data_IF_293255330884
#
_entry.id   IF_293255330884
#
_cell.length_a   1.000
_cell.length_b   1.000
_cell.length_c   1.000
_cell.angle_alpha   90.00
_cell.angle_beta   90.00
_cell.angle_gamma   90.00
#
_symmetry.space_group_name_H-M   'P 1'
#
loop_
_entity.id
_entity.type
_entity.pdbx_description
1 polymer ?
#
# COMPACT_ATOMS: atom_id res chain seq x y z
N UNK A 1 5.63 -11.55 24.26
CA UNK A 1 4.04 -11.37 23.86
C UNK A 1 3.13 -10.15 25.08
N UNK A 2 2.51 -9.80 23.94
CA UNK A 2 1.77 -8.46 24.13
C UNK A 2 0.31 -8.56 24.90
N UNK A 3 -0.58 -8.42 25.66
CA UNK A 3 -1.83 -7.78 25.86
C UNK A 3 -2.16 -6.35 25.99
N UNK A 4 -2.90 -6.06 25.10
CA UNK A 4 -3.58 -4.87 24.68
C UNK A 4 -4.75 -4.64 25.48
N UNK A 5 -4.86 -4.12 26.40
CA UNK A 5 -6.29 -4.31 27.24
C UNK A 5 -7.04 -2.79 26.49
N UNK A 6 -8.84 -3.73 26.79
CA UNK A 6 -9.79 -2.69 26.88
C UNK A 6 -9.42 -1.54 25.89
N UNK A 7 -9.36 -1.95 24.69
CA UNK A 7 -8.91 -0.80 23.24
C UNK A 7 -10.64 -0.95 23.13
N UNK A 8 -10.69 -0.07 21.62
CA UNK A 8 -11.41 0.22 20.94
C UNK A 8 -11.69 -0.27 19.68
N UNK A 9 -11.77 -1.84 19.49
CA UNK A 9 -11.48 -1.95 18.26
C UNK A 9 -12.55 -1.63 17.06
N UNK A 10 -11.83 -1.59 15.68
CA UNK A 10 -12.31 -1.34 14.45
C UNK A 10 -11.63 -3.24 13.97
N UNK A 11 -12.27 -3.78 13.08
CA UNK A 11 -11.82 -5.13 12.44
C UNK A 11 -12.53 -5.35 11.52
N UNK A 12 -12.23 -4.23 10.01
CA UNK A 12 -12.44 -2.85 9.91
C UNK A 12 -13.27 -2.10 10.66
N UNK A 13 -14.50 -3.20 11.25
CA UNK A 13 -16.25 -2.51 11.80
C UNK A 13 -15.63 -2.72 13.35
N UNK A 14 -16.56 -1.91 13.41
CA UNK A 14 -16.68 -1.35 14.58
C UNK A 14 -16.99 -2.75 15.80
N UNK A 15 -16.17 -3.32 16.79
CA UNK A 15 -16.50 -4.17 18.02
C UNK A 15 -16.39 -3.92 19.20
N UNK A 16 -16.34 -2.57 19.63
CA UNK A 16 -16.50 -2.06 20.56
C UNK A 16 -15.18 -2.32 21.98
N UNK A 17 -15.22 -2.09 22.76
CA UNK A 17 -14.23 -2.51 23.82
C UNK A 17 -13.92 -3.99 23.98
N UNK A 18 -12.61 -4.56 23.64
CA UNK A 18 -12.09 -5.76 23.36
C UNK A 18 -10.67 -5.79 24.26
N UNK A 19 -9.95 -6.59 24.52
CA UNK A 19 -8.43 -6.89 25.03
C UNK A 19 -7.74 -7.77 23.49
N UNK A 20 -6.87 -7.35 23.13
CA UNK A 20 -6.02 -8.37 22.23
C UNK A 20 -4.86 -8.84 22.95
N UNK A 21 -4.91 -10.18 22.69
CA UNK A 21 -3.56 -11.22 23.07
C UNK A 21 -2.86 -11.47 21.97
N UNK A 22 -1.50 -10.88 21.97
CA UNK A 22 -0.48 -11.40 21.16
C UNK A 22 0.74 -12.21 21.29
N UNK A 23 0.37 -13.68 20.40
CA UNK A 23 1.57 -14.29 20.44
C UNK A 23 2.33 -14.87 19.30
N UNK A 24 3.75 -14.30 19.61
CA UNK A 24 5.05 -13.84 18.60
C UNK A 24 4.09 -13.04 17.87
N UNK A 25 4.12 -13.25 16.49
CA UNK A 25 3.80 -12.47 15.11
C UNK A 25 2.38 -12.62 14.87
N UNK A 26 1.19 -13.21 15.76
CA UNK A 26 -0.13 -13.01 15.47
C UNK A 26 -1.14 -12.93 16.66
N UNK A 27 -2.31 -12.36 16.07
CA UNK A 27 -3.21 -12.03 17.23
C UNK A 27 -3.52 -13.68 17.59
N UNK A 28 -3.77 -13.75 18.62
CA UNK A 28 -3.89 -15.35 19.37
C UNK A 28 -5.49 -15.06 19.70
N UNK A 29 -5.92 -14.05 20.76
CA UNK A 29 -7.34 -13.99 20.83
C UNK A 29 -7.70 -12.45 21.12
N UNK A 30 -8.77 -12.32 20.46
CA UNK A 30 -9.45 -10.86 20.69
C UNK A 30 -11.24 -11.26 21.36
N UNK A 31 -11.39 -10.91 23.01
CA UNK A 31 -12.15 -11.33 23.54
C UNK A 31 -12.74 -9.53 24.68
N UNK A 32 -13.23 -10.11 25.48
CA UNK A 32 -13.47 -9.03 26.73
C UNK A 32 -12.86 -9.33 27.64
N UNK A 33 -12.23 -8.54 28.75
CA UNK A 33 -11.97 -8.96 29.96
C UNK A 33 -10.74 -10.08 30.32
N UNK A 34 -9.87 -9.94 29.21
CA UNK A 34 -9.03 -11.06 29.15
C UNK A 34 -8.06 -10.82 30.42
N UNK A 35 -8.31 -12.32 31.41
CA UNK A 35 -7.12 -12.05 32.87
C UNK A 35 -5.97 -13.21 32.38
N UNK A 36 -4.42 -13.13 31.82
CA UNK A 36 -3.69 -13.93 31.44
C UNK A 36 -2.74 -13.73 32.07
N UNK A 37 -2.42 -15.30 33.24
CA UNK A 37 -1.25 -15.20 33.96
C UNK A 37 0.05 -16.05 33.38
N UNK A 38 0.96 -15.53 32.20
CA UNK A 38 2.12 -15.65 31.50
C UNK A 38 3.02 -14.88 31.82
N UNK A 39 4.05 -16.02 32.21
CA UNK A 39 5.38 -15.11 32.65
C UNK A 39 5.80 -14.36 31.08
N UNK A 40 6.05 -13.02 31.75
CA UNK A 40 6.86 -11.49 30.81
C UNK A 40 6.06 -11.48 29.68
N UNK A 41 4.78 -11.61 30.40
CA UNK A 41 3.33 -10.64 29.66
C UNK A 41 3.49 -9.27 29.89
N UNK A 42 3.73 -8.55 28.40
CA UNK A 42 3.75 -7.07 28.70
C UNK A 42 2.18 -6.69 27.97
N UNK A 43 1.46 -6.00 29.66
CA UNK A 43 -0.10 -5.33 29.07
C UNK A 43 0.23 -3.77 28.84
N UNK A 44 -0.33 -3.41 28.05
CA UNK A 44 -0.02 -2.19 27.81
C UNK A 44 -2.37 -1.50 27.79
N UNK A 45 -2.03 -0.58 28.57
CA UNK A 45 -3.71 0.05 28.36
C UNK A 45 -3.93 0.56 26.92
N UNK A 46 -5.20 0.61 26.68
CA UNK A 46 -5.74 0.98 25.39
C UNK A 46 -6.76 1.40 25.26
N UNK A 47 -7.17 1.71 26.68
CA UNK A 47 -8.88 2.24 27.29
C UNK A 47 -8.88 3.39 26.36
N UNK A 48 -8.10 4.47 25.99
CA UNK A 48 -7.78 5.88 25.46
C UNK A 48 -7.67 5.80 23.77
N UNK A 49 -7.53 4.46 23.12
CA UNK A 49 -6.65 3.90 22.36
C UNK A 49 -8.14 3.55 20.98
N UNK A 50 -8.10 3.82 20.44
CA UNK A 50 -8.61 2.82 18.73
C UNK A 50 -7.77 1.87 18.40
N UNK A 51 -7.86 0.45 18.02
CA UNK A 51 -7.33 -0.43 17.36
C UNK A 51 -7.97 -0.72 16.16
N UNK A 52 -6.74 -0.40 15.04
CA UNK A 52 -7.06 -0.84 13.72
C UNK A 52 -6.49 -1.78 13.25
N UNK A 53 -6.17 -2.13 11.79
CA UNK A 53 -5.01 -3.35 11.50
C UNK A 53 -4.47 -2.25 10.94
N UNK A 54 -2.72 -2.79 11.03
CA UNK A 54 -1.33 -2.12 10.36
C UNK A 54 -2.49 -1.96 8.93
N UNK A 55 -1.90 -0.57 8.16
CA UNK A 55 -1.96 -0.07 6.41
C UNK A 55 -1.20 -0.58 6.00
N UNK A 56 -1.90 -0.56 4.45
CA UNK A 56 -1.69 -1.25 4.01
C UNK A 56 -0.88 -0.69 2.62
N UNK A 57 0.23 -0.48 1.96
CA UNK A 57 0.43 1.00 0.94
C UNK A 57 0.89 -0.13 -0.35
N UNK A 58 0.34 -0.11 -1.38
CA UNK A 58 0.50 -1.24 -2.50
C UNK A 58 1.04 -0.30 -3.42
N UNK A 59 1.08 0.83 -3.31
CA UNK A 59 2.59 1.73 -4.36
C UNK A 59 3.79 2.57 -3.81
N UNK A 60 4.28 1.93 -3.40
CA UNK A 60 5.81 2.80 -2.56
C UNK A 60 6.69 2.61 -3.52
N UNK A 61 7.65 3.77 -4.16
CA UNK A 61 8.87 3.78 -4.75
C UNK A 61 9.96 3.31 -3.68
N UNK A 62 10.47 2.12 -3.23
CA UNK A 62 11.47 1.37 -2.26
C UNK A 62 12.61 2.16 -2.20
N UNK A 63 13.16 2.09 -3.69
CA UNK A 63 13.93 2.23 -4.01
C UNK A 63 14.20 3.97 -4.46
N UNK A 64 12.89 4.57 -3.88
CA UNK A 64 13.03 5.95 -4.74
C UNK A 64 12.72 6.09 -6.50
N UNK A 65 11.90 7.15 -6.34
CA UNK A 65 11.71 7.53 -7.50
C UNK A 65 12.46 8.55 -8.39
N UNK A 66 11.94 9.76 -9.18
CA UNK A 66 12.46 10.88 -10.16
C UNK A 66 13.58 10.33 -11.13
N UNK A 67 14.36 11.44 -11.53
CA UNK A 67 15.56 11.46 -12.57
C UNK A 67 15.62 12.04 -13.65
N UNK A 68 13.81 12.50 -13.40
CA UNK A 68 13.23 13.21 -14.79
C UNK A 68 13.84 14.93 -15.30
N UNK A 69 14.70 15.26 -13.72
CA UNK A 69 15.30 16.86 -13.74
C UNK A 69 17.06 16.06 -13.65
N UNK A 70 16.96 14.88 -14.40
CA UNK A 70 18.61 14.82 -14.37
C UNK A 70 19.21 14.15 -13.42
N UNK A 71 20.10 13.33 -12.92
CA UNK A 71 20.79 12.35 -12.10
C UNK A 71 21.25 13.08 -10.39
N UNK A 72 20.60 14.33 -10.20
CA UNK A 72 20.51 14.58 -9.03
C UNK A 72 19.39 15.03 -8.61
N UNK A 73 18.21 14.59 -8.98
CA UNK A 73 16.96 14.65 -8.79
C UNK A 73 16.29 13.35 -8.55
N UNK A 74 17.12 12.36 -8.73
CA UNK A 74 17.01 10.96 -7.82
C UNK A 74 16.77 10.75 -6.45
N UNK A 75 15.77 10.51 -5.83
CA UNK A 75 15.14 10.49 -4.71
C UNK A 75 15.92 9.25 -4.23
N UNK A 76 16.29 9.21 -2.88
CA UNK A 76 17.14 8.32 -1.69
C UNK A 76 16.18 7.43 -1.55
N UNK A 77 16.73 6.04 -1.19
CA UNK A 77 16.03 5.04 -0.74
C UNK A 77 14.62 5.45 0.48
N UNK A 78 14.01 4.47 0.55
CA UNK A 78 12.87 4.92 1.49
C UNK A 78 13.48 4.08 3.03
N UNK A 79 13.53 4.81 3.78
CA UNK A 79 13.92 4.84 5.20
C UNK A 79 12.31 3.94 6.34
N UNK A 80 12.96 3.26 7.29
CA UNK A 80 11.97 2.55 7.84
C UNK A 80 10.65 3.22 8.41
N UNK A 81 11.66 3.89 9.33
CA UNK A 81 11.13 5.47 9.99
C UNK A 81 9.85 6.03 9.33
N UNK A 82 9.97 6.42 8.45
CA UNK A 82 9.03 7.10 7.19
C UNK A 82 7.50 5.84 7.19
N UNK A 83 7.86 4.66 6.87
CA UNK A 83 7.21 3.70 6.59
C UNK A 83 6.90 3.56 8.61
N UNK A 84 7.08 3.84 9.39
CA UNK A 84 6.36 3.23 10.82
C UNK A 84 5.65 4.95 11.47
N UNK A 85 5.70 5.36 11.08
CA UNK A 85 5.27 7.08 11.53
C UNK A 85 3.85 7.32 10.70
N UNK A 86 4.20 6.31 9.41
CA UNK A 86 2.50 6.40 8.63
C UNK A 86 1.44 5.33 9.03
N UNK A 87 2.12 5.13 9.83
CA UNK A 87 1.36 3.58 10.47
C UNK A 87 1.13 2.53 9.38
N UNK A 88 2.24 2.26 8.60
CA UNK A 88 2.60 1.09 7.30
C UNK A 88 3.19 -0.22 8.00
N UNK A 89 2.37 -1.24 7.71
CA UNK A 89 3.14 -2.57 8.55
C UNK A 89 3.47 -3.17 6.99
N UNK A 90 2.94 -2.86 5.76
CA UNK A 90 3.00 -3.97 4.51
C UNK A 90 2.65 -2.74 3.25
N UNK A 91 3.55 -3.25 2.77
CA UNK A 91 3.99 -2.57 1.56
C UNK A 91 3.92 -3.16 0.23
N UNK A 92 3.94 -2.82 -0.70
CA UNK A 92 4.54 -3.37 -2.12
C UNK A 92 5.22 -2.35 -3.02
N UNK A 93 6.31 -2.62 -2.96
CA UNK A 93 7.69 -1.94 -3.66
C UNK A 93 7.66 -2.25 -5.02
N UNK A 94 7.60 -1.15 -6.13
CA UNK A 94 7.82 -0.77 -7.19
C UNK A 94 8.77 0.45 -8.28
N UNK A 95 9.24 0.05 -9.62
CA UNK A 95 9.84 0.85 -10.14
C UNK A 95 9.00 2.44 -10.92
N UNK A 96 9.22 3.58 -10.86
CA UNK A 96 8.51 4.33 -11.40
C UNK A 96 8.73 4.04 -12.96
N UNK A 97 9.25 5.63 -13.38
CA UNK A 97 9.92 5.79 -14.94
C UNK A 97 11.27 5.35 -15.49
N UNK A 98 12.19 5.81 -14.41
CA UNK A 98 13.46 5.17 -14.23
C UNK A 98 13.93 3.33 -13.75
N UNK A 99 14.11 2.84 -15.19
CA UNK A 99 14.36 1.93 -15.21
C UNK A 99 15.70 1.58 -15.43
N UNK A 100 16.40 2.62 -15.97
CA UNK A 100 17.74 2.49 -16.20
C UNK A 100 19.20 2.89 -15.61
N UNK A 101 18.51 3.46 -14.37
CA UNK A 101 19.63 3.67 -13.54
C UNK A 101 19.52 3.07 -11.81
N UNK A 102 17.86 2.69 -12.07
CA UNK A 102 17.14 1.43 -10.72
C UNK A 102 16.86 0.54 -11.65
N UNK A 103 17.42 -1.01 -10.79
CA UNK A 103 16.72 -1.92 -11.66
C UNK A 103 16.00 -2.76 -10.68
N UNK A 104 15.22 -4.17 -10.88
CA UNK A 104 14.36 -5.43 -10.46
C UNK A 104 15.32 -5.94 -9.01
N UNK A 105 16.92 -5.88 -9.25
CA UNK A 105 17.89 -6.71 -8.27
C UNK A 105 17.59 -5.52 -7.35
N UNK A 106 17.62 -4.27 -7.18
CA UNK A 106 17.74 -3.34 -6.28
C UNK A 106 16.36 -3.12 -5.79
N UNK A 107 15.37 -2.73 -6.25
CA UNK A 107 13.92 -3.24 -5.78
C UNK A 107 13.97 -4.28 -4.51
N UNK A 108 14.02 -5.21 -5.34
CA UNK A 108 14.56 -6.90 -4.56
C UNK A 108 15.11 -6.66 -3.15
N UNK A 109 16.37 -6.49 -3.33
CA UNK A 109 17.26 -6.38 -2.44
C UNK A 109 16.63 -5.13 -1.41
N UNK A 110 16.45 -4.00 -1.33
CA UNK A 110 15.38 -3.13 -0.64
C UNK A 110 13.91 -3.69 0.08
N UNK A 111 13.20 -4.43 -0.89
CA UNK A 111 12.18 -5.13 0.08
C UNK A 111 12.54 -6.17 0.69
N UNK A 112 13.60 -6.81 0.72
CA UNK A 112 14.00 -8.15 1.63
C UNK A 112 14.47 -6.99 2.60
N UNK A 113 15.54 -6.24 2.16
CA UNK A 113 16.05 -5.10 3.41
C UNK A 113 14.96 -4.41 4.45
N UNK A 114 14.16 -4.17 3.97
CA UNK A 114 12.68 -4.13 4.87
C UNK A 114 11.81 -5.23 5.43
N UNK A 115 12.19 -6.22 4.63
CA UNK A 115 11.32 -7.49 5.60
C UNK A 115 12.46 -7.62 6.83
N UNK A 116 13.65 -7.77 6.63
CA UNK A 116 14.70 -8.03 7.54
C UNK A 116 14.26 -6.63 8.90
N UNK A 117 14.30 -5.80 8.46
CA UNK A 117 13.56 -4.29 9.40
C UNK A 117 12.78 -4.91 9.83
N UNK A 118 11.81 -5.78 10.14
CA UNK A 118 10.34 -6.04 10.83
C UNK A 118 9.25 -5.60 10.19
N UNK A 119 9.23 -5.37 8.92
CA UNK A 119 7.52 -4.98 7.96
C UNK A 119 7.26 -6.00 7.12
N UNK A 120 6.25 -6.51 7.07
CA UNK A 120 5.52 -7.26 5.30
C UNK A 120 5.99 -6.12 4.20
N UNK A 121 6.77 -6.76 2.95
CA UNK A 121 7.25 -6.25 2.28
C UNK A 121 6.96 -6.70 0.84
N UNK A 122 6.46 -6.57 -0.25
CA UNK A 122 6.52 -7.03 -1.30
C UNK A 122 7.04 -6.08 -2.35
N UNK A 123 7.04 -6.49 -3.87
CA UNK A 123 7.02 -5.97 -5.27
C UNK A 123 6.82 -6.51 -6.40
N UNK A 124 7.20 -5.27 -6.97
CA UNK A 124 6.32 -5.91 -8.66
C UNK A 124 7.54 -6.13 -9.89
N UNK A 125 8.09 -6.73 -10.71
CA UNK A 125 8.75 -6.86 -11.64
C UNK A 125 8.08 -6.04 -12.41
N UNK A 126 8.84 -5.24 -13.30
CA UNK A 126 8.85 -4.05 -14.37
C UNK A 126 8.84 -3.00 -14.06
N UNK A 127 8.33 -1.80 -15.10
CA UNK A 127 8.49 -0.72 -14.51
C UNK A 127 7.51 -0.16 -15.58
N UNK A 128 7.66 1.46 -16.27
CA UNK A 128 6.96 2.16 -16.84
C UNK A 128 6.47 1.58 -18.18
N UNK A 129 8.00 0.96 -18.64
CA UNK A 129 8.26 0.22 -20.29
C UNK A 129 7.76 -0.55 -20.17
N UNK A 130 7.49 -1.15 -21.83
CA UNK A 130 7.23 -2.39 -22.33
C UNK A 130 7.80 -2.51 -23.64
N UNK A 131 8.83 -3.99 -23.52
CA UNK A 131 9.06 -5.43 -22.69
C UNK A 131 9.36 -4.61 -21.52
N UNK A 132 8.28 -5.59 -20.10
CA UNK A 132 8.93 -4.99 -18.85
C UNK A 132 10.52 -5.48 -18.71
N UNK A 133 10.87 -5.02 -17.76
CA UNK A 133 12.53 -4.96 -17.04
C UNK A 133 11.97 -5.92 -16.08
N UNK A 134 12.67 -7.48 -16.43
CA UNK A 134 13.01 -8.66 -15.05
C UNK A 134 14.42 -9.05 -14.75
N UNK A 135 14.16 -9.62 -13.61
CA UNK A 135 15.28 -10.13 -12.88
C UNK A 135 15.30 -11.67 -13.50
N UNK A 136 14.60 -12.45 -14.16
CA UNK A 136 15.28 -13.31 -14.49
C UNK A 136 15.00 -13.81 -16.40
N UNK A 137 14.59 -12.49 -16.76
CA UNK A 137 14.48 -12.32 -18.59
C UNK A 137 12.67 -13.16 -19.00
N UNK A 138 12.08 -13.10 -17.48
CA UNK A 138 10.37 -13.37 -17.85
C UNK A 138 9.32 -13.55 -16.20
N UNK A 139 8.54 -12.13 -17.04
CA UNK A 139 7.84 -11.71 -16.02
C UNK A 139 6.91 -13.11 -15.40
N UNK A 140 6.76 -13.85 -16.02
CA UNK A 140 5.66 -15.13 -14.94
C UNK A 140 7.32 -16.05 -14.37
N UNK A 141 8.28 -15.84 -14.41
CA UNK A 141 9.44 -16.74 -13.81
C UNK A 141 9.77 -15.58 -12.80
N UNK A 142 10.42 -14.66 -12.97
CA UNK A 142 10.24 -13.64 -11.50
C UNK A 142 8.86 -13.94 -10.62
N UNK A 143 7.87 -14.07 -11.41
CA UNK A 143 6.44 -14.26 -10.45
C UNK A 143 6.35 -15.73 -9.80
N UNK A 144 6.83 -16.75 -10.39
CA UNK A 144 6.65 -18.24 -9.47
C UNK A 144 7.72 -18.44 -8.83
N UNK A 145 8.81 -17.62 -9.28
CA UNK A 145 10.49 -17.79 -8.63
C UNK A 145 10.19 -17.19 -7.42
N UNK A 146 10.09 -15.84 -7.10
CA UNK A 146 10.80 -15.04 -6.69
C UNK A 146 9.03 -14.54 -5.63
N UNK A 147 9.54 -14.85 -4.19
CA UNK A 147 8.30 -15.23 -2.94
C UNK A 147 7.65 -13.34 -2.67
N UNK A 148 8.27 -12.74 -3.16
CA UNK A 148 8.25 -11.41 -2.92
C UNK A 148 7.75 -10.91 -4.35
N UNK A 149 8.26 -10.63 -4.96
CA UNK A 149 7.31 -10.59 -6.61
C UNK A 149 5.68 -11.14 -6.22
N UNK A 150 4.84 -10.58 -6.84
CA UNK A 150 3.23 -10.95 -6.51
C UNK A 150 2.38 -10.05 -7.82
N UNK A 151 3.19 -9.34 -8.99
CA UNK A 151 2.52 -9.01 -9.83
C UNK A 151 3.87 -7.82 -10.61
N UNK A 152 3.45 -7.41 -11.86
CA UNK A 152 3.77 -6.69 -12.94
C UNK A 152 3.71 -5.45 -12.81
N UNK A 153 4.34 -3.74 -12.71
CA UNK A 153 4.36 -2.40 -13.32
C UNK A 153 4.32 -2.68 -14.26
N UNK A 154 3.42 -1.33 -15.15
CA UNK A 154 3.50 -1.00 -16.00
C UNK A 154 2.59 0.55 -16.51
N UNK A 155 3.29 0.95 -17.32
CA UNK A 155 2.70 2.37 -17.42
C UNK A 155 1.66 2.27 -18.84
N UNK A 156 0.35 2.93 -19.35
CA UNK A 156 -0.27 2.78 -20.37
C UNK A 156 -0.51 4.03 -20.79
N UNK A 157 -0.94 4.99 -20.12
CA UNK A 157 -1.01 6.44 -20.85
C UNK A 157 -1.00 7.45 -20.30
N UNK A 158 0.40 7.34 -19.66
CA UNK A 158 1.57 8.44 -19.67
C UNK A 158 2.35 8.99 -20.91
N UNK A 159 2.49 10.24 -21.11
CA UNK A 159 3.78 10.73 -21.74
C UNK A 159 5.40 10.14 -21.98
N UNK A 160 5.46 9.82 -20.86
CA UNK A 160 6.83 8.70 -20.67
C UNK A 160 6.84 7.20 -20.41
N UNK A 161 5.56 6.60 -20.99
CA UNK A 161 5.49 5.37 -21.11
C UNK A 161 5.54 4.64 -22.67
N UNK A 162 5.74 3.53 -22.75
CA UNK A 162 5.60 2.88 -23.67
C UNK A 162 4.72 2.89 -24.79
N UNK A 163 3.40 2.97 -24.44
CA UNK A 163 1.98 2.87 -25.13
C UNK A 163 2.03 1.82 -25.38
N UNK A 164 1.86 0.48 -24.85
CA UNK A 164 1.50 -0.80 -25.48
C UNK A 164 0.52 -1.06 -25.88
N UNK A 165 0.31 -1.76 -27.22
CA UNK A 165 -0.85 -2.10 -27.79
C UNK A 165 -1.87 -2.92 -27.34
N UNK A 166 -2.91 -3.23 -27.46
CA UNK A 166 -3.70 -4.25 -26.77
C UNK A 166 -3.09 -5.73 -26.84
N UNK A 167 -2.74 -5.90 -28.18
CA UNK A 167 -2.01 -7.39 -27.96
C UNK A 167 -0.96 -7.75 -27.12
N UNK A 168 -0.84 -6.74 -26.70
CA UNK A 168 1.00 -6.97 -26.17
C UNK A 168 0.95 -6.68 -24.34
N UNK A 169 -0.37 -6.37 -24.10
CA UNK A 169 -1.56 -6.17 -22.74
C UNK A 169 -1.93 -7.72 -22.51
N UNK A 170 -2.60 -8.21 -23.92
CA UNK A 170 -3.66 -9.81 -23.72
C UNK A 170 -1.88 -10.55 -23.54
N UNK A 171 -0.58 -10.99 -24.24
CA UNK A 171 0.72 -11.23 -23.72
C UNK A 171 0.85 -11.22 -22.46
N UNK A 172 1.26 -9.84 -21.82
CA UNK A 172 1.42 -9.69 -20.46
C UNK A 172 0.72 -10.14 -19.62
N UNK A 173 -0.65 -10.13 -19.62
CA UNK A 173 -1.63 -10.24 -18.47
C UNK A 173 -1.75 -12.10 -18.57
N UNK A 174 -1.63 -12.85 -19.84
CA UNK A 174 -1.58 -14.17 -19.95
C UNK A 174 -0.57 -14.67 -19.04
N UNK A 175 0.51 -13.83 -19.41
CA UNK A 175 1.61 -14.72 -18.27
C UNK A 175 1.73 -14.28 -16.97
N UNK A 176 0.92 -13.35 -16.88
CA UNK A 176 1.11 -12.81 -15.25
C UNK A 176 -0.07 -13.95 -14.93
N UNK A 177 -1.15 -13.89 -15.67
CA UNK A 177 -2.32 -15.07 -15.29
C UNK A 177 -2.00 -16.68 -14.68
N UNK A 178 -1.13 -17.34 -16.06
CA UNK A 178 -0.43 -18.45 -15.70
C UNK A 178 0.44 -18.40 -14.44
N UNK A 179 1.37 -17.47 -14.09
CA UNK A 179 1.89 -17.00 -13.34
C UNK A 179 1.70 -17.18 -11.91
N UNK A 180 0.65 -16.59 -11.60
CA UNK A 180 -0.47 -16.52 -10.78
C UNK A 180 -1.29 -18.12 -10.22
N UNK A 181 -1.46 -18.84 -10.84
CA UNK A 181 -2.23 -19.42 -11.28
C UNK A 181 -0.98 -20.93 -10.24
N UNK A 182 -0.03 -21.23 -11.10
CA UNK A 182 1.08 -21.81 -10.53
C UNK A 182 1.74 -21.60 -9.25
N UNK A 183 2.36 -20.18 -8.85
CA UNK A 183 2.39 -19.83 -7.71
C UNK A 183 1.62 -19.67 -6.16
N UNK A 184 -0.02 -19.31 -6.84
CA UNK A 184 -0.57 -19.09 -5.77
C UNK A 184 -1.06 -17.91 -5.35
N UNK A 185 -0.05 -17.03 -5.58
CA UNK A 185 -0.03 -15.79 -5.90
C UNK A 185 -1.32 -14.61 -6.67
N UNK A 186 -1.43 -13.48 -6.14
CA UNK A 186 -2.28 -12.65 -6.80
C UNK A 186 -2.44 -12.33 -8.57
N UNK A 187 -1.19 -12.16 -8.85
CA UNK A 187 -0.52 -11.64 -10.47
C UNK A 187 -1.58 -10.31 -10.64
N UNK A 188 -0.80 -9.64 -10.07
CA UNK A 188 -1.16 -8.45 -10.49
C UNK A 188 -0.28 -7.59 -11.66
N UNK A 189 -1.18 -6.81 -12.86
CA UNK A 189 -1.03 -6.04 -13.61
C UNK A 189 -1.12 -4.37 -12.80
N UNK A 190 -0.02 -4.01 -12.45
CA UNK A 190 -0.17 -2.73 -11.70
C UNK A 190 -0.27 -1.51 -12.62
N UNK A 191 -1.31 -0.63 -13.46
CA UNK A 191 -0.96 -0.19 -14.39
C UNK A 191 -1.23 1.62 -13.82
N UNK A 192 0.16 2.40 -14.31
CA UNK A 192 -0.29 3.65 -13.97
C UNK A 192 -0.94 4.32 -15.10
N UNK A 193 -1.74 4.91 -14.82
CA UNK A 193 -2.57 5.55 -15.76
C UNK A 193 -2.45 7.36 -15.39
N UNK A 194 -2.04 7.85 -16.43
CA UNK A 194 -1.81 9.13 -17.23
C UNK A 194 -3.10 10.26 -17.14
N UNK A 195 -3.16 11.57 -16.90
CA UNK A 195 -3.98 12.39 -16.85
C UNK A 195 -4.57 12.24 -18.13
N UNK A 196 -4.52 11.43 -19.12
CA UNK A 196 -4.94 11.96 -20.73
C UNK A 196 -5.54 10.65 -21.41
N UNK A 197 -6.86 11.15 -21.92
CA UNK A 197 -7.87 10.17 -22.71
C UNK A 197 -8.41 9.68 -21.81
N UNK A 198 -8.84 8.26 -22.61
CA UNK A 198 -9.84 7.12 -22.27
C UNK A 198 -8.91 6.39 -22.19
N UNK A 199 -8.39 6.12 -20.74
CA UNK A 199 -7.47 5.09 -20.86
C UNK A 199 -7.60 3.53 -20.15
N UNK A 200 -8.85 3.21 -19.44
CA UNK A 200 -9.08 2.13 -19.20
C UNK A 200 -10.00 1.15 -20.41
N UNK A 201 -10.39 1.46 -21.46
CA UNK A 201 -11.00 1.13 -22.17
C UNK A 201 -10.45 0.28 -23.20
N UNK A 202 -9.05 0.26 -23.24
CA UNK A 202 -8.52 -0.65 -23.72
C UNK A 202 -8.44 -2.18 -22.71
N UNK A 203 -7.90 -1.91 -21.25
CA UNK A 203 -7.93 -2.63 -20.27
C UNK A 203 -9.55 -3.19 -20.31
N UNK A 204 -10.66 -2.78 -20.14
CA UNK A 204 -12.23 -3.46 -20.02
C UNK A 204 -12.27 -4.29 -21.60
N UNK A 205 -11.84 -4.18 -22.74
CA UNK A 205 -12.34 -4.92 -23.92
C UNK A 205 -11.03 -5.82 -23.46
N UNK A 206 -10.22 -5.90 -22.93
CA UNK A 206 -9.51 -7.04 -22.82
C UNK A 206 -10.15 -8.39 -21.88
N UNK A 207 -10.93 -7.51 -21.04
CA UNK A 207 -11.13 -8.54 -19.64
C UNK A 207 -12.68 -9.04 -20.83
N UNK A 208 -13.51 -7.92 -21.20
CA UNK A 208 -14.51 -9.08 -22.17
C UNK A 208 -14.19 -9.91 -23.39
N UNK A 209 -13.11 -9.65 -23.89
CA UNK A 209 -12.29 -10.10 -25.25
C UNK A 209 -11.66 -11.80 -24.76
N UNK A 210 -10.69 -11.40 -24.02
CA UNK A 210 -9.78 -12.42 -23.59
C UNK A 210 -9.89 -13.23 -22.31
N UNK A 211 -10.72 -13.38 -22.12
CA UNK A 211 -11.85 -14.14 -20.95
C UNK A 211 -10.88 -13.87 -19.22
N UNK A 212 -9.70 -12.85 -19.73
CA UNK A 212 -9.07 -12.52 -18.02
C UNK A 212 -9.31 -12.00 -17.29
N UNK A 213 -9.89 -12.65 -16.00
CA UNK A 213 -10.63 -11.97 -15.04
C UNK A 213 -10.17 -10.71 -14.52
N UNK A 214 -11.43 -9.83 -14.44
CA UNK A 214 -10.56 -8.45 -14.03
C UNK A 214 -9.92 -7.85 -12.72
N UNK A 215 -10.01 -8.67 -11.96
CA UNK A 215 -9.10 -9.07 -10.40
C UNK A 215 -7.37 -8.96 -10.75
N UNK A 216 -6.98 -9.43 -11.93
CA UNK A 216 -5.85 -9.04 -12.37
C UNK A 216 -5.28 -7.92 -12.81
N UNK A 217 -6.13 -7.23 -13.51
CA UNK A 217 -5.80 -5.28 -13.09
C UNK A 217 -5.84 -4.44 -12.26
N UNK A 218 -4.84 -4.17 -12.07
CA UNK A 218 -4.92 -2.81 -11.24
C UNK A 218 -4.41 -1.29 -10.96
N UNK A 219 -5.59 -0.56 -11.98
CA UNK A 219 -4.72 0.98 -12.61
C UNK A 219 -5.07 1.19 -10.91
N UNK A 220 -4.02 2.32 -11.18
CA UNK A 220 -3.42 3.12 -9.76
C UNK A 220 -3.57 4.98 -10.69
N UNK A 221 -3.89 5.70 -9.54
CA UNK A 221 -3.82 7.19 -10.23
C UNK A 221 -5.35 7.53 -10.67
N UNK A 222 -6.15 6.56 -10.20
CA UNK A 222 -7.59 6.55 -10.65
C UNK A 222 -8.13 8.21 -9.81
N UNK A 223 -7.45 9.12 -9.27
CA UNK A 223 -8.17 10.46 -9.40
C UNK A 223 -8.02 11.62 -10.39
N UNK A 224 -7.24 11.10 -11.30
CA UNK A 224 -7.81 11.62 -12.24
C UNK A 224 -9.12 11.12 -13.56
N UNK A 225 -9.56 10.06 -12.75
CA UNK A 225 -10.63 9.73 -13.76
C UNK A 225 -11.75 8.92 -13.53
N UNK A 226 -12.35 9.64 -12.77
CA UNK A 226 -13.33 9.44 -11.25
C UNK A 226 -14.14 8.48 -12.28
N UNK A 227 -14.89 8.81 -13.07
CA UNK A 227 -16.08 8.19 -14.39
C UNK A 227 -15.87 6.77 -15.17
N UNK A 228 -14.40 6.78 -15.01
CA UNK A 228 -13.88 5.40 -15.66
C UNK A 228 -13.77 4.32 -14.42
N UNK A 229 -12.88 4.99 -13.43
CA UNK A 229 -13.15 4.69 -11.95
C UNK A 229 -14.50 3.47 -11.31
N UNK A 230 -14.93 4.42 -11.58
CA UNK A 230 -16.34 4.19 -11.37
C UNK A 230 -16.75 3.12 -12.18
N UNK A 231 -17.08 3.01 -13.15
CA UNK A 231 -17.12 2.12 -14.31
C UNK A 231 -16.12 0.90 -14.28
N UNK A 232 -14.85 0.86 -14.10
CA UNK A 232 -14.09 -0.42 -13.65
C UNK A 232 -14.63 -0.99 -12.61
N UNK A 233 -14.84 -0.26 -11.36
CA UNK A 233 -15.24 -1.04 -9.81
C UNK A 233 -16.69 -1.69 -10.34
N UNK A 234 -17.43 -1.23 -11.25
CA UNK A 234 -19.11 -1.85 -10.99
C UNK A 234 -19.05 -2.74 -11.89
N UNK A 235 -17.69 -3.05 -12.85
CA UNK A 235 -17.62 -4.74 -13.46
C UNK A 235 -16.73 -5.33 -12.68
N UNK A 236 -16.34 -5.18 -11.10
CA UNK A 236 -15.63 -5.58 -10.46
C UNK A 236 -14.23 -5.69 -9.82
N UNK A 237 -13.80 -4.51 -10.82
CA UNK A 237 -12.36 -4.71 -10.60
C UNK A 237 -12.00 -3.51 -9.61
N UNK A 238 -10.84 -3.75 -8.79
CA UNK A 238 -9.85 -3.18 -7.72
C UNK A 238 -9.61 -1.59 -8.64
N UNK A 239 -9.99 -0.09 -8.13
CA UNK A 239 -9.51 1.06 -8.25
C UNK A 239 -8.84 1.50 -7.35
N UNK A 240 -7.65 1.72 -7.88
CA UNK A 240 -6.58 2.61 -7.00
C UNK A 240 -6.67 4.03 -6.78
N UNK A 241 -6.38 4.71 -6.05
CA UNK A 241 -6.35 5.78 -5.87
C UNK A 241 -5.13 6.85 -5.30
N UNK A 242 -4.87 8.20 -5.76
CA UNK A 242 -3.47 8.58 -4.82
C UNK A 242 -4.34 9.19 -3.56
N UNK A 243 -3.47 9.10 -2.68
CA UNK A 243 -3.67 9.92 -1.17
C UNK A 243 -3.32 11.07 -1.14
N UNK A 244 -3.59 12.14 -1.25
CA UNK A 244 -3.83 13.41 -2.17
C UNK A 244 -4.64 14.02 -0.93
N UNK A 245 -4.48 14.58 0.32
CA UNK A 245 -5.50 15.16 0.99
C UNK A 245 -6.26 16.24 1.18
N UNK A 246 -6.29 16.97 -0.32
CA UNK A 246 -7.02 17.91 -1.21
C UNK A 246 -7.69 17.23 -2.32
N UNK A 247 -7.47 16.24 -2.48
CA UNK A 247 -8.53 15.46 -3.11
C UNK A 247 -9.55 14.68 -2.23
N UNK A 248 -9.75 14.83 -0.71
CA UNK A 248 -10.64 13.82 0.08
C UNK A 248 -12.10 14.08 -0.94
N UNK A 249 -12.51 15.18 -1.11
CA UNK A 249 -14.10 15.63 -2.23
C UNK A 249 -14.04 14.60 -3.03
N UNK A 250 -12.78 14.30 -4.25
CA UNK A 250 -13.08 13.30 -5.30
C UNK A 250 -13.12 11.84 -4.79
N UNK A 251 -12.68 11.29 -3.80
CA UNK A 251 -12.69 10.00 -3.10
C UNK A 251 -14.39 9.89 -2.35
N UNK A 252 -14.62 11.22 -1.87
CA UNK A 252 -15.88 10.87 -1.18
C UNK A 252 -16.76 10.64 -2.54
N UNK A 253 -17.06 11.45 -3.31
CA UNK A 253 -17.82 11.50 -4.59
C UNK A 253 -18.02 9.86 -5.17
N UNK A 254 -16.86 9.27 -5.40
CA UNK A 254 -16.39 8.09 -5.72
C UNK A 254 -17.46 7.21 -4.73
N UNK A 255 -17.09 7.33 -3.35
CA UNK A 255 -17.85 6.49 -2.29
C UNK A 255 -19.24 6.71 -2.75
N UNK A 256 -19.89 7.75 -2.64
CA UNK A 256 -21.01 8.11 -2.85
C UNK A 256 -21.91 7.64 -4.23
N UNK A 257 -21.08 7.03 -5.10
CA UNK A 257 -21.38 6.85 -6.39
C UNK A 257 -21.35 5.40 -6.37
N UNK A 258 -20.15 4.77 -6.06
CA UNK A 258 -19.88 3.26 -6.71
C UNK A 258 -19.57 1.53 -5.17
N UNK A 259 -19.64 3.17 -4.14
CA UNK A 259 -19.63 2.59 -2.50
C UNK A 259 -18.14 2.14 -2.42
N UNK A 260 -17.48 1.41 -1.57
CA UNK A 260 -15.96 1.14 -0.89
C UNK A 260 -15.47 0.03 -1.53
N UNK A 261 -16.50 -1.29 -1.76
CA UNK A 261 -16.03 -2.51 -2.23
C UNK A 261 -14.90 -2.90 -2.90
N UNK A 262 -14.28 -2.28 -3.75
CA UNK A 262 -13.74 -2.04 -5.21
C UNK A 262 -13.07 -0.99 -4.74
N UNK A 263 -12.51 -0.52 -4.14
CA UNK A 263 -11.59 0.97 -3.81
C UNK A 263 -10.73 0.69 -2.94
N UNK A 264 -9.40 1.20 -3.37
CA UNK A 264 -8.07 1.12 -2.66
C UNK A 264 -7.64 2.76 -2.58
N UNK A 265 -6.59 2.88 -1.52
CA UNK A 265 -6.01 4.08 -1.42
C UNK A 265 -4.34 3.45 -1.72
N UNK A 266 -3.65 4.47 -1.98
CA UNK A 266 -1.83 4.19 -1.59
C UNK A 266 -1.34 5.40 -1.71
N UNK A 267 -0.34 5.57 -1.49
CA UNK A 267 0.69 6.71 -0.94
C UNK A 267 1.25 7.40 -2.07
N UNK A 268 1.47 6.38 -3.01
CA UNK A 268 2.66 6.93 -4.27
C UNK A 268 3.97 7.40 -3.53
N UNK A 269 3.92 7.02 -2.65
CA UNK A 269 5.27 7.48 -1.55
C UNK A 269 6.81 7.02 -1.96
N UNK A 270 7.44 7.92 -1.94
CA UNK A 270 9.26 8.34 -2.23
C UNK A 270 9.03 8.63 -4.11
N UNK A 271 8.22 8.66 -4.88
CA UNK A 271 7.87 8.90 -5.99
C UNK A 271 7.94 10.47 -6.37
N UNK A 272 8.63 10.57 -7.43
CA UNK A 272 8.94 11.83 -7.90
C UNK A 272 7.64 12.59 -8.61
N UNK A 273 7.83 13.94 -7.59
CA UNK A 273 6.93 14.99 -8.40
C UNK A 273 6.94 15.66 -9.20
N UNK A 274 7.29 15.68 -10.71
CA UNK A 274 8.37 16.83 -11.44
C UNK A 274 7.33 17.93 -11.85
N UNK A 275 7.33 19.02 -11.33
CA UNK A 275 7.20 20.38 -11.67
C UNK A 275 7.11 20.42 -13.05
N UNK A 276 6.71 20.33 -14.22
CA UNK A 276 7.07 20.74 -16.17
C UNK A 276 6.79 22.20 -16.04
N UNK A 277 7.31 22.86 -16.93
CA UNK A 277 7.07 24.21 -17.41
C UNK A 277 5.88 23.99 -18.51
N UNK A 278 4.89 24.82 -18.99
CA UNK A 278 3.93 25.33 -19.43
C UNK A 278 3.71 24.09 -20.96
N UNK A 279 5.07 24.08 -21.24
CA UNK A 279 5.35 23.34 -22.47
C UNK A 279 5.76 21.96 -22.23
N UNK A 280 5.58 21.35 -21.28
CA UNK A 280 6.07 20.12 -21.08
C UNK A 280 7.37 19.46 -21.16
N UNK A 281 7.95 20.54 -22.05
CA UNK A 281 9.46 20.07 -22.39
C UNK A 281 10.90 20.56 -21.55
N UNK A 282 10.65 20.63 -19.96
CA UNK A 282 11.45 20.55 -19.59
C UNK A 282 11.34 20.99 -17.63
N UNK A 283 11.87 20.18 -16.87
CA UNK A 283 11.41 19.63 -15.43
C UNK A 283 12.17 21.17 -14.73
N UNK A 284 10.72 21.99 -14.07
CA UNK A 284 11.37 23.09 -13.57
C UNK A 284 11.55 23.09 -12.28
N UNK A 285 10.66 21.97 -11.27
CA UNK A 285 10.97 21.24 -9.88
C UNK A 285 11.05 20.09 -9.52
N UNK A 286 11.51 19.50 -8.49
CA UNK A 286 10.93 18.50 -8.28
C UNK A 286 10.41 18.21 -6.43
N UNK A 287 9.08 17.41 -6.45
CA UNK A 287 9.03 17.00 -5.15
C UNK A 287 8.98 15.95 -4.92
N UNK A 288 9.03 15.30 -3.61
CA UNK A 288 8.83 13.88 -3.09
C UNK A 288 7.98 13.72 -2.85
N UNK A 289 7.05 12.33 -2.55
CA UNK A 289 5.92 12.03 -2.56
C UNK A 289 6.03 11.60 -0.92
N UNK A 290 5.53 12.02 0.11
CA UNK A 290 5.24 11.45 1.72
C UNK A 290 4.40 10.26 1.80
N UNK A 291 4.78 9.73 2.47
CA UNK A 291 3.65 8.47 3.06
C UNK A 291 2.93 8.91 4.02
N UNK A 292 2.67 9.73 4.54
CA UNK A 292 1.84 10.76 5.85
C UNK A 292 0.05 10.92 4.86
N UNK A 293 0.65 11.28 4.15
CA UNK A 293 -0.59 11.70 2.91
C UNK A 293 -1.93 10.39 3.14
N UNK A 294 -1.44 8.96 3.36
CA UNK A 294 -2.08 8.22 3.12
C UNK A 294 -3.38 8.19 4.32
N UNK A 295 -2.60 8.43 5.41
CA UNK A 295 -3.35 8.32 6.74
C UNK A 295 -4.15 9.49 6.55
N UNK A 296 -3.68 10.52 6.09
CA UNK A 296 -4.54 12.15 5.81
C UNK A 296 -5.56 12.20 5.64
N UNK A 297 -5.84 11.31 4.32
CA UNK A 297 -6.68 11.61 3.38
C UNK A 297 -8.00 10.71 4.03
N UNK A 298 -7.78 9.29 4.76
CA UNK A 298 -8.78 8.95 5.65
C UNK A 298 -9.16 9.74 6.63
N UNK A 299 -8.61 10.54 7.53
CA UNK A 299 -8.84 11.52 8.34
C UNK A 299 -9.69 12.81 7.82
N UNK A 300 -9.46 13.34 6.54
CA UNK A 300 -10.12 14.42 5.80
C UNK A 300 -11.39 13.83 5.58
N UNK A 301 -11.78 12.61 5.19
CA UNK A 301 -12.73 11.87 4.79
C UNK A 301 -14.25 11.90 6.38
N UNK A 302 -13.14 11.62 7.25
CA UNK A 302 -13.94 11.18 8.40
C UNK A 302 -14.26 12.98 8.75
N UNK A 303 -13.66 13.81 8.84
CA UNK A 303 -13.55 14.99 9.43
C UNK A 303 -14.47 15.99 8.68
N UNK A 304 -14.16 15.97 7.07
CA UNK A 304 -14.75 17.06 6.41
C UNK A 304 -16.09 16.47 6.01
N UNK A 305 -16.14 15.26 5.84
CA UNK A 305 -17.29 14.96 5.22
C UNK A 305 -17.90 13.82 5.90
N UNK A 306 -17.87 13.58 6.88
CA UNK A 306 -18.87 12.39 8.26
C UNK A 306 -18.67 10.93 7.86
N UNK A 307 -17.55 10.65 7.11
CA UNK A 307 -17.67 9.12 6.80
C UNK A 307 -17.47 8.63 7.31
N UNK A 308 -18.10 7.42 8.26
CA UNK A 308 -17.39 6.47 9.44
C UNK A 308 -16.38 6.38 8.98
N UNK A 309 -15.50 5.92 10.13
CA UNK A 309 -14.01 5.37 10.37
C UNK A 309 -14.14 3.89 10.06
N UNK A 310 -14.97 3.24 10.26
CA UNK A 310 -15.09 1.61 9.77
C UNK A 310 -15.42 1.44 7.90
N UNK A 311 -15.98 2.52 7.60
CA UNK A 311 -16.06 2.34 6.21
C UNK A 311 -14.53 3.04 6.13
N UNK A 312 -14.01 4.21 6.26
CA UNK A 312 -12.89 4.76 5.65
C UNK A 312 -11.68 4.00 5.33
N UNK A 313 -11.47 3.29 6.82
CA UNK A 313 -10.32 2.58 7.08
C UNK A 313 -10.24 1.25 6.29
N UNK A 314 -11.07 0.50 5.93
CA UNK A 314 -11.20 -0.32 4.19
C UNK A 314 -10.31 0.25 3.51
N UNK A 315 -10.17 1.19 2.74
CA UNK A 315 -9.52 1.44 1.53
C UNK A 315 -7.99 1.61 2.09
N UNK A 316 -7.21 1.37 2.81
CA UNK A 316 -6.01 1.33 3.29
C UNK A 316 -5.83 0.18 3.82
N UNK A 317 -6.94 -0.83 4.39
CA UNK A 317 -6.54 -1.59 5.20
C UNK A 317 -7.05 -3.11 4.54
N UNK A 318 -8.20 -3.44 4.75
CA UNK A 318 -9.20 -4.93 4.30
C UNK A 318 -9.44 -4.82 3.02
N UNK A 319 -9.26 -3.97 2.41
CA UNK A 319 -9.61 -3.63 0.89
C UNK A 319 -8.24 -3.90 0.10
N UNK A 320 -7.14 -3.08 0.47
CA UNK A 320 -5.80 -3.44 0.03
C UNK A 320 -5.49 -5.08 -0.26
N UNK A 321 -6.11 -5.84 1.36
CA UNK A 321 -5.74 -7.10 1.82
C UNK A 321 -6.61 -7.45 1.37
N UNK A 322 -7.82 -7.37 0.56
CA UNK A 322 -8.35 -8.42 0.02
C UNK A 322 -8.07 -8.25 -1.92
N UNK A 323 -7.40 -7.29 -2.51
CA UNK A 323 -6.86 -6.77 -3.16
C UNK A 323 -6.02 -7.73 -4.00
N UNK A 324 -4.75 -7.61 -2.70
CA UNK A 324 -3.68 -8.87 -2.67
C UNK A 324 -3.99 -9.61 -2.54
N UNK A 325 -5.02 -10.63 -2.22
CA UNK A 325 -4.97 -11.53 -1.80
C UNK A 325 -4.65 -12.42 -0.52
N UNK A 326 -4.05 -11.30 0.36
CA UNK A 326 -3.22 -11.68 1.51
C UNK A 326 -4.42 -11.35 2.95
N UNK A 327 -5.87 -11.16 2.60
CA UNK A 327 -6.92 -11.54 3.78
C UNK A 327 -7.41 -13.14 4.04
N UNK A 328 -7.48 -13.01 5.37
CA UNK A 328 -7.60 -11.97 6.51
C UNK A 328 -6.43 -11.87 6.97
N UNK A 329 -4.76 -12.54 6.83
CA UNK A 329 -3.61 -12.90 7.36
C UNK A 329 -3.32 -11.51 7.60
N UNK A 330 -3.73 -10.51 6.47
CA UNK A 330 -3.55 -8.78 7.00
C UNK A 330 -4.52 -7.95 6.96
N UNK A 331 -4.63 -6.92 6.94
CA UNK A 331 -5.72 -5.84 6.95
C UNK A 331 -7.19 -6.37 7.92
N UNK A 332 -7.08 -7.41 8.77
CA UNK A 332 -8.07 -7.33 9.79
C UNK A 332 -7.25 -7.67 11.08
N UNK A 333 -8.00 -7.73 12.44
CA UNK A 333 -7.74 -7.91 13.69
C UNK A 333 -8.35 -9.12 14.32
N UNK A 334 -7.87 -10.27 13.32
CA UNK A 334 -8.52 -11.73 13.88
C UNK A 334 -7.57 -12.35 14.42
N UNK A 335 -8.13 -13.33 15.45
CA UNK A 335 -7.26 -15.15 15.49
C UNK A 335 -6.93 -15.25 14.40
N UNK A 336 -5.53 -15.54 14.46
CA UNK A 336 -4.52 -16.08 13.45
C UNK A 336 -4.02 -15.15 12.25
N UNK A 337 -4.65 -13.52 12.22
CA UNK A 337 -4.15 -12.66 11.58
C UNK A 337 -2.98 -12.13 12.09
N UNK A 338 -2.05 -11.73 11.39
CA UNK A 338 -0.51 -11.27 11.95
C UNK A 338 -1.18 -9.97 12.36
N UNK A 339 -0.21 -9.68 14.01
CA UNK A 339 -0.47 -8.68 14.67
C UNK A 339 0.45 -7.89 14.28
N UNK A 340 -0.40 -7.30 13.42
CA UNK A 340 0.13 -5.51 12.62
C UNK A 340 -1.46 -4.77 13.21
N UNK A 341 -1.21 -3.95 14.21
CA UNK A 341 -1.41 -3.30 14.86
C UNK A 341 -1.33 -1.68 14.51
N UNK A 342 -2.10 -0.75 14.30
CA UNK A 342 -2.15 0.34 14.31
C UNK A 342 -2.92 0.76 15.97
N UNK A 343 -2.07 1.59 16.89
CA UNK A 343 -3.74 2.47 18.02
C UNK A 343 -3.26 3.93 17.49
N UNK A 344 -4.41 4.51 18.00
CA UNK A 344 -5.21 5.61 17.27
C UNK A 344 -5.52 6.31 18.39
N UNK A 345 -5.23 7.74 18.60
CA UNK A 345 -6.38 8.59 20.01
C UNK A 345 -6.87 8.95 19.41
N UNK A 346 -7.84 9.45 20.33
CA UNK A 346 -9.00 10.05 20.55
C UNK A 346 -9.43 11.12 18.90
N UNK A 347 -8.26 11.75 18.62
CA UNK A 347 -7.81 12.98 17.35
C UNK A 347 -7.49 11.62 16.45
N UNK A 348 -7.48 10.88 16.49
CA UNK A 348 -7.11 9.62 15.33
C UNK A 348 -5.65 10.12 14.84
N UNK A 349 -4.82 10.58 15.31
CA UNK A 349 -3.21 11.08 15.43
C UNK A 349 -2.97 9.37 15.78
N UNK A 350 -2.13 8.80 15.43
CA UNK A 350 -1.27 7.55 15.18
C UNK A 350 -0.55 7.85 16.44
N UNK A 351 -0.45 6.79 17.56
CA UNK A 351 0.15 6.80 18.79
C UNK A 351 0.95 6.04 18.80
N UNK A 352 0.61 4.42 18.59
CA UNK A 352 1.34 3.26 18.61
C UNK A 352 0.93 2.66 17.25
N UNK A 353 2.29 1.87 16.84
CA UNK A 353 2.08 0.74 15.81
C UNK A 353 3.03 -0.66 16.00
N UNK A 354 2.91 -1.37 15.88
CA UNK A 354 2.98 -2.64 16.01
C UNK A 354 2.92 -3.48 14.89
N UNK A 355 4.24 -3.98 13.78
CA UNK A 355 4.03 -4.72 13.05
C UNK A 355 4.67 -6.22 13.30
N UNK A 356 3.73 -7.33 12.69
CA UNK A 356 4.41 -9.16 12.78
C UNK A 356 4.49 -9.22 14.53
N UNK A 357 3.68 -8.15 15.58
CA UNK A 357 3.94 -8.65 16.98
C UNK A 357 4.68 -7.73 18.00
N UNK A 358 5.68 -6.96 16.74
CA UNK A 358 6.63 -6.22 17.70
C UNK A 358 6.60 -4.53 17.75
N UNK A 359 6.52 -4.23 18.65
CA UNK A 359 6.08 -2.60 18.94
C UNK A 359 7.30 -2.01 18.03
N UNK A 360 6.89 -1.41 17.20
CA UNK A 360 8.13 -0.55 15.76
C UNK A 360 8.11 0.81 16.63
N UNK A 361 7.05 1.36 17.11
CA UNK A 361 6.67 2.83 18.02
C UNK A 361 6.00 2.98 18.73
N UNK A 362 5.63 3.79 20.18
CA UNK A 362 4.97 3.60 21.19
C UNK A 362 4.69 4.84 21.68
N UNK A 363 3.67 5.43 21.64
CA UNK A 363 3.35 6.67 22.42
C UNK A 363 3.83 8.10 21.26
N UNK A 364 3.69 7.99 20.00
CA UNK A 364 4.52 8.86 18.52
C UNK A 364 6.28 8.38 18.59
N UNK A 365 6.93 7.78 19.81
CA UNK A 365 8.64 7.44 19.65
C UNK A 365 8.75 6.62 18.92
N UNK A 366 9.37 6.36 18.33
CA UNK A 366 10.04 5.30 17.14
C UNK A 366 10.53 4.20 18.26
N UNK A 367 10.70 3.05 18.32
CA UNK A 367 11.40 1.97 18.89
C UNK A 367 12.38 1.06 18.38
N UNK A 368 11.90 1.03 16.99
CA UNK A 368 12.41 0.01 15.85
C UNK A 368 13.02 1.02 14.61
N UNK A 369 13.95 1.18 14.24
CA UNK A 369 14.73 2.10 13.22
C UNK A 369 15.34 0.93 12.43
N UNK A 370 15.71 1.86 11.09
CA UNK A 370 16.20 1.16 9.96
C UNK A 370 17.76 0.83 9.98
N UNK A 371 18.61 0.17 9.50
CA UNK A 371 19.90 0.18 9.84
C UNK A 371 21.29 1.15 10.20
N UNK A 372 20.41 2.55 9.09
CA UNK A 372 21.18 3.62 9.01
C UNK A 372 20.77 4.52 9.15
N UNK A 373 19.49 4.24 10.48
CA UNK A 373 18.68 5.30 11.04
C UNK A 373 18.97 6.03 12.30
N UNK A 374 19.28 7.08 12.79
CA UNK A 374 19.65 7.41 13.96
C UNK A 374 18.19 7.98 14.59
N UNK A 375 17.79 7.31 16.13
CA UNK A 375 16.80 7.62 16.70
C UNK A 375 17.51 8.33 17.73
N UNK A 376 16.72 9.56 17.73
CA UNK A 376 17.53 10.55 18.85
C UNK A 376 16.30 9.99 19.96
N UNK A 377 16.91 9.07 21.11
CA UNK A 377 16.38 8.96 22.15
C UNK A 377 15.89 10.42 22.78
N UNK A 378 14.89 10.79 22.82
CA UNK A 378 15.02 11.81 23.87
C UNK A 378 14.99 11.13 25.00
N UNK A 379 15.87 11.35 26.58
CA UNK A 379 16.05 11.14 27.37
C UNK A 379 14.68 10.65 28.24
N UNK A 380 14.37 9.77 28.48
CA UNK A 380 13.11 9.51 29.32
C UNK A 380 13.41 10.40 30.46
N UNK A 381 13.31 11.30 30.77
CA UNK A 381 13.14 12.46 32.25
C UNK A 381 12.16 11.59 33.02
N UNK A 382 12.87 11.57 34.16
CA UNK A 382 12.70 10.45 35.20
C UNK A 382 11.08 11.29 35.95
#
# INVERSE_FOLDING_TARGET
MYLLKNVDVYDPIHKGKKDIFIANDKIALVEENMELDIPDLVEIDGSELIAVPGFIDQHVHVTGGGGEGGFHSRTPELMLSNVIKAGVTTLVGLLGTDSHTRSIENLLAKTKALKNEGITAYCLTGAYEYPSVTLTGSVAKDIVYIDEIIGCKLAISDHRCSRPTKEELIRLISDIRIAALVSGKVGELHLHVGGIGNTLKDIMEIVEEAEVPIKHFRPTHMDCHLEQAVEFMEMGGWADFTAEPDKAEDLYHVIQKAGIEKMTVSSDSNGSIPVWNEKRDAVVDVKVGGMEPLFEVIRNLIRDFGVDLETVIQLITSNVAKALEIYPAKGALLPGSDADIVLLDKNLNIDTVMAKGKLMMKHKNLLAKGTFEEISLKEEVE
#
